data_IF_083876345029
#
_entry.id   IF_083876345029
#
_cell.length_a   1.000
_cell.length_b   1.000
_cell.length_c   1.000
_cell.angle_alpha   90.00
_cell.angle_beta   90.00
_cell.angle_gamma   90.00
#
_symmetry.space_group_name_H-M   'P 1'
#
loop_
_entity.id
_entity.type
_entity.pdbx_description
1 polymer ?
#
# COMPACT_ATOMS: atom_id res chain seq x y z
N UNK A 1 -30.47 -5.26 6.93
CA UNK A 1 -31.21 -6.07 8.15
C UNK A 1 -30.85 -7.47 8.58
N UNK A 2 -31.51 -7.77 7.51
CA UNK A 2 -31.08 -10.26 7.60
C UNK A 2 -29.59 -10.11 7.58
N UNK A 3 -28.62 -9.55 7.16
CA UNK A 3 -26.99 -9.83 7.53
C UNK A 3 -26.71 -8.95 8.90
N UNK A 4 -27.07 -7.93 9.30
CA UNK A 4 -26.40 -7.83 10.76
C UNK A 4 -27.56 -8.81 12.04
N UNK A 5 -28.64 -9.49 11.38
CA UNK A 5 -28.99 -10.11 12.53
C UNK A 5 -28.64 -11.59 12.45
N UNK A 6 -28.19 -12.55 11.43
CA UNK A 6 -28.24 -13.87 11.69
C UNK A 6 -26.31 -13.85 11.24
N UNK A 7 -25.74 -13.13 11.38
CA UNK A 7 -24.43 -13.43 10.70
C UNK A 7 -23.49 -13.07 11.78
N UNK A 8 -22.31 -13.39 11.96
CA UNK A 8 -21.34 -13.57 13.46
C UNK A 8 -20.58 -12.21 12.50
N UNK A 9 -20.29 -12.45 11.40
CA UNK A 9 -19.26 -11.03 10.68
C UNK A 9 -19.87 -10.12 9.52
N UNK A 10 -20.75 -9.50 9.91
CA UNK A 10 -20.94 -8.88 8.66
C UNK A 10 -20.49 -8.14 7.82
N UNK A 11 -19.48 -7.74 8.23
CA UNK A 11 -18.63 -7.01 7.05
C UNK A 11 -17.85 -8.09 6.26
N UNK A 12 -17.53 -9.07 6.77
CA UNK A 12 -17.39 -10.72 5.96
C UNK A 12 -18.12 -11.13 4.96
N UNK A 13 -19.54 -11.02 5.24
CA UNK A 13 -20.29 -11.78 4.68
C UNK A 13 -20.94 -10.80 3.24
N UNK A 14 -20.96 -9.51 3.39
CA UNK A 14 -21.20 -8.36 2.55
C UNK A 14 -19.86 -8.74 1.78
N UNK A 15 -19.08 -8.47 2.28
CA UNK A 15 -17.69 -8.84 1.01
C UNK A 15 -18.10 -10.23 0.09
N UNK A 16 -18.15 -11.08 0.89
CA UNK A 16 -18.41 -12.86 -0.21
C UNK A 16 -19.69 -12.33 -1.17
N UNK A 17 -20.91 -12.10 -0.30
CA UNK A 17 -22.04 -11.61 -1.20
C UNK A 17 -22.23 -10.77 -2.72
N UNK A 18 -21.40 -9.52 -2.26
CA UNK A 18 -21.07 -8.71 -3.16
C UNK A 18 -20.68 -9.48 -4.33
N UNK A 19 -19.54 -10.27 -4.16
CA UNK A 19 -18.52 -11.19 -5.28
C UNK A 19 -18.91 -11.94 -5.71
N UNK A 20 -20.13 -12.73 -4.63
CA UNK A 20 -20.73 -13.72 -5.34
C UNK A 20 -21.91 -13.40 -6.56
N UNK A 21 -22.55 -12.12 -5.89
CA UNK A 21 -23.42 -11.31 -6.63
C UNK A 21 -22.89 -11.22 -8.55
N UNK A 22 -21.96 -10.38 -8.08
CA UNK A 22 -20.82 -10.24 -9.53
C UNK A 22 -20.37 -11.07 -10.55
N UNK A 23 -20.02 -12.37 -9.81
CA UNK A 23 -19.71 -13.28 -10.33
C UNK A 23 -21.00 -13.85 -11.14
N UNK A 24 -22.55 -13.83 -10.10
CA UNK A 24 -23.50 -14.29 -10.99
C UNK A 24 -24.11 -13.34 -11.87
N UNK A 25 -23.88 -12.20 -11.76
CA UNK A 25 -24.16 -10.98 -13.32
C UNK A 25 -23.50 -11.10 -14.04
N UNK A 26 -22.32 -11.93 -14.57
CA UNK A 26 -21.52 -12.51 -15.69
C UNK A 26 -22.01 -14.36 -16.30
N UNK A 27 -22.62 -14.58 -15.57
CA UNK A 27 -23.45 -16.03 -15.92
C UNK A 27 -24.48 -15.70 -16.08
N UNK A 28 -25.51 -14.98 -15.35
CA UNK A 28 -26.94 -14.43 -15.92
C UNK A 28 -27.14 -13.68 -16.14
N UNK A 29 -26.99 -13.04 -17.66
CA UNK A 29 -26.77 -11.92 -18.26
C UNK A 29 -28.01 -10.82 -18.69
N UNK A 30 -29.37 -11.84 -18.23
CA UNK A 30 -30.76 -11.47 -18.57
C UNK A 30 -30.98 -10.68 -16.98
N UNK A 31 -30.72 -11.19 -15.79
CA UNK A 31 -30.49 -10.67 -14.83
C UNK A 31 -29.56 -9.27 -14.66
N UNK A 32 -28.29 -9.44 -15.28
CA UNK A 32 -27.01 -8.68 -14.51
C UNK A 32 -26.82 -6.98 -13.89
N UNK A 33 -28.15 -6.64 -14.10
CA UNK A 33 -28.28 -4.61 -13.58
C UNK A 33 -28.90 -5.46 -12.45
N UNK A 34 -29.72 -6.44 -11.98
CA UNK A 34 -29.87 -6.68 -10.79
C UNK A 34 -29.58 -7.02 -9.90
N UNK A 35 -27.98 -8.06 -10.40
CA UNK A 35 -27.07 -8.33 -9.40
C UNK A 35 -26.24 -7.17 -8.99
N UNK A 36 -25.92 -6.42 -9.98
CA UNK A 36 -24.96 -5.57 -10.07
C UNK A 36 -25.30 -4.54 -8.78
N UNK A 37 -26.73 -4.34 -9.36
CA UNK A 37 -27.36 -2.96 -7.83
C UNK A 37 -27.46 -3.53 -6.73
N UNK A 38 -27.29 -5.59 -6.73
CA UNK A 38 -27.84 -5.85 -5.09
C UNK A 38 -26.37 -5.98 -4.56
N UNK A 39 -24.92 -6.13 -5.86
CA UNK A 39 -23.89 -6.10 -5.09
C UNK A 39 -23.25 -4.61 -4.60
N UNK A 40 -23.58 -3.91 -5.46
CA UNK A 40 -23.53 -2.34 -5.01
C UNK A 40 -24.03 -1.93 -3.95
N UNK A 41 -25.41 -2.22 -3.24
CA UNK A 41 -26.18 -2.04 -1.84
C UNK A 41 -25.71 -3.33 -1.10
N UNK A 42 -24.52 -4.35 -1.08
CA UNK A 42 -23.71 -5.00 0.00
C UNK A 42 -22.45 -4.25 0.35
N UNK A 43 -22.35 -3.28 -0.84
CA UNK A 43 -20.36 -2.58 -0.76
C UNK A 43 -20.78 -1.43 -0.20
N UNK A 44 -22.01 -0.64 -0.38
CA UNK A 44 -22.30 0.43 0.19
C UNK A 44 -22.75 0.30 1.80
N UNK A 45 -23.45 -0.65 2.22
CA UNK A 45 -23.67 -1.40 3.39
C UNK A 45 -22.39 -1.76 4.16
N UNK A 46 -21.13 -2.78 3.62
CA UNK A 46 -20.19 -2.42 4.38
C UNK A 46 -19.28 -0.88 4.91
N UNK A 47 -19.49 -0.27 3.80
CA UNK A 47 -18.59 1.11 4.07
C UNK A 47 -19.84 1.65 5.01
N UNK A 48 -21.16 1.61 5.42
CA UNK A 48 -21.69 2.66 5.94
C UNK A 48 -21.80 1.58 7.50
N UNK A 49 -21.78 0.90 7.52
CA UNK A 49 -21.14 -0.02 8.62
C UNK A 49 -20.11 0.31 9.38
N UNK A 50 -18.68 0.21 8.80
CA UNK A 50 -17.11 1.19 9.04
C UNK A 50 -17.80 2.60 9.13
N UNK A 51 -18.71 3.51 8.72
CA UNK A 51 -19.22 4.85 8.96
C UNK A 51 -19.21 5.09 10.85
N UNK A 52 -19.64 4.23 10.87
CA UNK A 52 -20.25 4.35 12.37
C UNK A 52 -19.44 4.03 13.39
N UNK A 53 -17.74 3.51 13.38
CA UNK A 53 -17.06 3.65 13.93
C UNK A 53 -16.54 5.25 14.60
N UNK A 54 -16.65 5.08 15.56
CA UNK A 54 -16.67 6.66 16.42
C UNK A 54 -15.12 6.65 16.97
N UNK A 55 -14.48 5.63 16.93
CA UNK A 55 -12.91 6.08 17.29
C UNK A 55 -11.89 5.70 16.62
N UNK A 56 -10.71 5.67 16.84
CA UNK A 56 -9.84 5.36 16.12
C UNK A 56 -9.04 3.61 16.60
N UNK A 57 -9.49 3.22 17.56
CA UNK A 57 -9.21 2.44 18.38
C UNK A 57 -10.46 1.11 18.02
N UNK A 58 -11.49 1.89 17.70
CA UNK A 58 -12.69 0.79 16.98
C UNK A 58 -12.48 0.28 15.60
N UNK A 59 -11.68 1.52 15.09
CA UNK A 59 -11.19 1.34 13.83
C UNK A 59 -10.75 -0.08 13.16
N UNK A 60 -8.86 -0.07 14.48
CA UNK A 60 -8.38 -0.38 14.08
C UNK A 60 -8.42 -1.38 14.90
N UNK A 61 -9.02 -2.13 15.68
CA UNK A 61 -9.90 -3.44 15.64
C UNK A 61 -10.55 -4.19 14.36
N UNK A 62 -11.65 -3.47 13.90
CA UNK A 62 -12.14 -3.76 13.10
C UNK A 62 -11.29 -3.88 11.63
N UNK A 63 -10.59 -3.29 11.27
CA UNK A 63 -9.56 -3.30 10.31
C UNK A 63 -8.26 -4.31 10.44
N UNK A 64 -8.04 -4.67 12.12
CA UNK A 64 -7.11 -5.82 11.99
C UNK A 64 -7.63 -6.78 12.31
N UNK A 65 -9.14 -7.25 12.36
CA UNK A 65 -9.56 -7.97 12.45
C UNK A 65 -9.76 -9.78 11.84
N UNK A 66 -9.19 -10.54 12.22
CA UNK A 66 -9.10 -11.73 10.97
C UNK A 66 -10.10 -12.87 10.94
N UNK A 67 -10.45 -13.68 10.06
CA UNK A 67 -11.68 -14.28 9.82
C UNK A 67 -11.34 -15.65 10.61
N UNK A 68 -10.09 -16.12 10.37
CA UNK A 68 -9.02 -17.37 10.38
C UNK A 68 -7.99 -17.28 11.33
N UNK A 69 -7.89 -18.38 12.18
CA UNK A 69 -6.26 -18.59 12.59
C UNK A 69 -5.11 -18.34 11.65
N UNK A 70 -5.29 -17.74 10.79
CA UNK A 70 -3.89 -17.65 9.66
C UNK A 70 -3.03 -17.05 10.50
N UNK A 71 -2.03 -17.85 10.78
CA UNK A 71 -0.62 -17.37 11.31
C UNK A 71 -0.36 -16.10 11.25
N UNK A 72 0.02 -14.80 12.05
CA UNK A 72 0.60 -13.98 11.93
C UNK A 72 1.79 -14.34 11.89
N UNK A 73 2.55 -14.20 11.30
CA UNK A 73 3.98 -13.88 10.76
C UNK A 73 4.50 -12.85 12.16
N UNK A 74 4.94 -13.66 13.17
CA UNK A 74 5.50 -12.57 14.14
C UNK A 74 7.07 -11.60 14.37
N UNK A 75 6.99 -10.84 12.76
CA UNK A 75 7.95 -9.75 12.99
C UNK A 75 7.65 -8.61 13.40
N UNK A 76 7.78 -8.84 14.85
CA UNK A 76 8.25 -7.66 15.62
C UNK A 76 6.92 -7.19 15.98
N UNK A 77 6.96 -5.83 16.85
CA UNK A 77 5.86 -5.48 18.03
C UNK A 77 5.36 -4.13 16.77
N UNK A 78 6.03 -3.65 16.14
CA UNK A 78 5.30 -2.56 15.19
C UNK A 78 4.84 -3.08 13.85
N UNK A 79 5.13 -4.20 13.58
CA UNK A 79 4.31 -4.77 12.32
C UNK A 79 3.11 -5.09 12.83
N UNK A 80 2.78 -5.87 14.05
CA UNK A 80 1.54 -6.34 14.86
C UNK A 80 0.17 -5.40 15.10
N UNK A 81 0.90 -4.01 14.90
CA UNK A 81 -0.09 -2.73 14.92
C UNK A 81 -0.95 -3.01 13.67
N UNK A 82 -0.49 -3.89 12.22
CA UNK A 82 -0.72 -3.20 10.74
C UNK A 82 -0.59 -4.57 10.05
N UNK A 83 -0.87 -5.62 10.15
CA UNK A 83 -1.11 -6.47 9.63
C UNK A 83 -2.88 -5.96 8.88
N UNK A 84 -3.39 -5.44 8.99
CA UNK A 84 -4.58 -5.08 8.55
C UNK A 84 -5.66 -5.70 7.88
N UNK A 85 -5.38 -7.00 8.62
CA UNK A 85 -5.91 -8.44 7.74
C UNK A 85 -7.35 -8.15 6.60
N UNK A 86 -8.45 -7.38 7.89
CA UNK A 86 -9.49 -7.12 6.90
C UNK A 86 -9.64 -5.96 5.89
N UNK A 87 -8.86 -5.31 6.02
CA UNK A 87 -8.44 -4.04 4.73
C UNK A 87 -7.62 -4.71 3.42
N UNK A 88 -6.69 -5.57 4.10
CA UNK A 88 -6.11 -6.28 2.92
C UNK A 88 -7.19 -7.39 2.36
N UNK A 89 -7.93 -7.76 2.84
CA UNK A 89 -9.18 -8.85 2.66
C UNK A 89 -10.76 -7.83 1.70
N UNK A 90 -10.79 -6.38 2.21
CA UNK A 90 -11.15 -5.88 1.41
C UNK A 90 -11.15 -5.33 0.03
N UNK A 91 -9.71 -5.13 -0.12
CA UNK A 91 -9.03 -4.92 -1.31
C UNK A 91 -8.85 -6.49 -2.16
N UNK A 92 -8.35 -7.22 -1.92
CA UNK A 92 -9.16 -8.99 -2.39
C UNK A 92 -10.46 -8.77 -2.98
N UNK A 93 -11.23 -8.39 -2.28
CA UNK A 93 -12.28 -8.63 -2.94
C UNK A 93 -13.28 -7.27 -3.51
N UNK A 94 -12.08 -6.34 -3.90
CA UNK A 94 -12.69 -4.53 -4.34
C UNK A 94 -13.47 -4.27 -4.25
N UNK A 95 -13.81 -4.25 -2.58
CA UNK A 95 -14.40 -3.21 -2.06
C UNK A 95 -13.66 -1.85 -1.78
N UNK A 96 -13.85 -1.09 -3.58
CA UNK A 96 -12.97 0.45 -3.46
C UNK A 96 -14.01 1.55 -2.30
N UNK A 97 -15.24 1.28 -2.07
CA UNK A 97 -16.00 2.10 -1.36
C UNK A 97 -15.61 2.37 -0.03
N UNK A 98 -15.37 0.81 0.67
CA UNK A 98 -15.18 0.65 1.93
C UNK A 98 -13.97 1.45 2.38
N UNK A 99 -12.68 0.74 1.52
CA UNK A 99 -11.27 1.69 1.61
C UNK A 99 -11.09 2.83 1.27
N UNK A 100 -12.15 3.29 0.52
CA UNK A 100 -11.94 5.26 0.04
C UNK A 100 -12.49 6.08 1.49
N UNK A 101 -13.45 5.20 2.37
CA UNK A 101 -14.35 5.62 3.31
C UNK A 101 -12.64 7.01 3.97
N UNK A 102 -13.54 7.97 4.55
CA UNK A 102 -12.73 8.99 5.41
C UNK A 102 -11.84 8.58 6.80
N UNK A 103 -12.76 8.02 7.10
CA UNK A 103 -12.32 7.16 8.83
C UNK A 103 -11.41 6.21 8.54
N UNK A 104 -11.21 5.58 7.20
CA UNK A 104 -10.39 4.61 7.02
C UNK A 104 -9.11 5.20 6.62
N UNK A 105 -9.59 5.64 5.41
CA UNK A 105 -8.50 6.93 4.82
C UNK A 105 -7.56 7.44 6.22
N UNK A 106 -7.77 8.34 6.90
CA UNK A 106 -7.52 8.93 7.76
C UNK A 106 -6.43 8.02 8.90
N UNK A 107 -7.08 6.79 9.16
CA UNK A 107 -6.22 5.80 9.72
C UNK A 107 -5.04 5.49 9.41
N UNK A 108 -5.22 4.95 7.61
CA UNK A 108 -4.10 4.43 6.76
C UNK A 108 -3.07 5.77 6.91
N UNK A 109 -3.37 7.28 6.65
CA UNK A 109 -2.48 8.22 6.45
C UNK A 109 -1.56 8.38 7.87
N UNK A 110 -2.06 8.21 8.96
CA UNK A 110 -1.55 7.41 10.23
C UNK A 110 -0.72 6.91 10.51
N UNK A 111 -1.13 5.87 9.28
CA UNK A 111 -0.15 4.54 9.83
C UNK A 111 1.07 4.65 8.72
N UNK A 112 0.60 5.34 7.66
CA UNK A 112 1.67 5.94 6.47
C UNK A 112 2.91 6.52 6.97
N UNK A 113 2.23 7.87 7.40
CA UNK A 113 3.81 8.59 7.94
C UNK A 113 3.78 8.53 9.42
N UNK A 114 3.62 7.47 10.57
CA UNK A 114 4.14 7.12 11.86
C UNK A 114 4.18 8.39 12.28
N UNK A 115 5.79 8.55 12.63
CA UNK A 115 6.55 9.30 13.20
C UNK A 115 6.44 10.85 12.33
N UNK A 116 6.41 10.73 10.82
CA UNK A 116 6.81 11.90 9.94
C UNK A 116 5.08 12.39 10.08
N UNK A 117 4.41 12.23 10.56
CA UNK A 117 2.98 12.85 11.09
C UNK A 117 3.16 14.71 10.78
N UNK A 118 4.24 14.95 11.28
CA UNK A 118 4.24 16.60 11.19
C UNK A 118 4.59 16.75 9.83
N UNK A 119 5.06 16.21 8.79
CA UNK A 119 5.39 16.16 7.47
C UNK A 119 3.94 16.73 6.70
N UNK A 120 3.19 16.37 7.10
CA UNK A 120 1.81 16.73 6.40
C UNK A 120 1.18 18.30 6.40
N UNK A 121 1.66 18.83 7.55
CA UNK A 121 1.34 19.87 8.17
C UNK A 121 2.48 21.47 7.29
N UNK A 122 3.61 20.40 6.98
CA UNK A 122 4.45 21.36 6.09
C UNK A 122 4.02 22.37 4.94
N UNK A 123 4.39 23.31 4.70
CA UNK A 123 4.41 24.11 3.21
C UNK A 123 5.01 23.23 2.05
N UNK A 124 4.22 22.64 1.28
CA UNK A 124 4.57 22.51 -0.32
C UNK A 124 5.98 22.66 -0.41
N UNK A 125 6.49 23.68 -0.82
CA UNK A 125 7.67 23.78 -0.92
C UNK A 125 9.23 22.76 0.14
N UNK A 126 8.90 23.12 1.27
CA UNK A 126 9.51 22.44 2.49
C UNK A 126 9.33 20.62 1.84
N UNK A 127 8.38 20.29 1.54
CA UNK A 127 7.76 19.03 1.56
C UNK A 127 8.59 18.53 0.35
N UNK A 128 8.77 18.89 -1.07
CA UNK A 128 9.75 18.98 -2.16
C UNK A 128 11.28 19.11 -1.80
N UNK A 129 11.60 19.77 -1.13
CA UNK A 129 12.60 19.96 -0.55
C UNK A 129 13.48 18.59 0.13
N UNK A 130 12.04 18.47 0.77
CA UNK A 130 12.60 17.12 1.81
C UNK A 130 12.40 15.50 1.06
N UNK A 131 11.96 15.43 0.40
CA UNK A 131 11.58 14.31 -0.93
C UNK A 131 13.09 14.59 -1.79
N UNK A 132 13.75 15.57 -1.74
CA UNK A 132 14.85 15.80 -2.86
C UNK A 132 16.09 15.21 -1.93
N UNK A 133 16.09 15.47 -1.02
CA UNK A 133 17.52 15.40 -0.16
C UNK A 133 17.14 14.00 0.36
N UNK A 134 16.10 13.23 0.47
CA UNK A 134 16.10 12.01 1.13
C UNK A 134 16.09 11.13 -0.24
N UNK A 135 15.89 11.29 -1.27
CA UNK A 135 16.04 11.10 -2.64
C UNK A 135 17.22 10.65 -3.14
N UNK A 136 18.17 12.20 -2.50
CA UNK A 136 19.80 12.29 -2.90
C UNK A 136 20.78 11.60 -2.23
N UNK A 137 20.01 11.12 -0.58
CA UNK A 137 20.78 10.76 -0.17
C UNK A 137 20.23 9.21 -0.09
N UNK A 138 19.29 8.82 -0.54
CA UNK A 138 19.06 7.57 -0.55
C UNK A 138 20.21 6.21 -0.03
N UNK A 139 21.04 5.83 -1.08
CA UNK A 139 22.68 4.98 -0.49
C UNK A 139 22.61 4.95 1.01
N UNK A 140 23.09 6.41 1.00
CA UNK A 140 23.53 6.35 2.71
C UNK A 140 22.51 6.23 3.42
N UNK A 141 21.31 6.41 3.42
CA UNK A 141 20.07 5.98 4.26
C UNK A 141 19.66 4.74 4.68
N UNK A 142 20.23 3.71 2.69
CA UNK A 142 20.02 2.68 2.74
C UNK A 142 21.16 1.62 4.03
N UNK A 143 22.30 2.40 3.61
CA UNK A 143 23.58 1.53 4.55
C UNK A 143 23.10 2.26 5.86
N UNK A 144 22.97 2.99 6.37
CA UNK A 144 22.95 3.25 7.28
C UNK A 144 21.77 2.36 8.35
N UNK A 145 20.73 2.28 7.38
CA UNK A 145 20.07 1.57 8.09
C UNK A 145 20.50 -0.10 7.93
N UNK A 146 20.84 -0.86 7.36
CA UNK A 146 21.50 -1.79 7.46
C UNK A 146 22.75 -1.74 8.71
N UNK A 147 23.40 -1.04 8.79
CA UNK A 147 24.40 -1.23 10.42
C UNK A 147 23.43 -0.39 11.76
N UNK A 148 22.66 0.08 10.86
CA UNK A 148 21.84 0.82 12.89
C UNK A 148 20.60 0.91 12.66
N UNK A 149 20.01 -0.25 12.38
CA UNK A 149 18.41 -0.27 12.32
C UNK A 149 17.61 -0.13 13.87
N UNK A 150 18.59 0.26 14.98
CA UNK A 150 17.45 0.94 16.25
C UNK A 150 17.95 1.89 16.27
N UNK A 151 18.87 3.06 15.62
CA UNK A 151 18.84 4.50 16.10
C UNK A 151 17.68 5.28 15.54
N UNK A 152 17.75 6.21 15.99
CA UNK A 152 16.87 7.65 15.22
C UNK A 152 16.62 7.14 14.48
N UNK A 153 17.34 7.69 13.44
CA UNK A 153 17.45 7.30 11.71
C UNK A 153 16.42 6.30 11.62
N UNK A 154 17.02 5.43 11.76
CA UNK A 154 16.76 3.39 11.37
C UNK A 154 15.03 3.28 11.62
N UNK A 155 14.50 4.10 12.96
CA UNK A 155 13.58 4.04 13.11
C UNK A 155 12.58 5.00 11.91
N UNK A 156 12.69 5.94 11.60
CA UNK A 156 12.41 7.42 10.40
C UNK A 156 12.52 6.40 9.50
N UNK A 157 13.32 5.74 8.48
CA UNK A 157 13.52 4.78 7.60
C UNK A 157 12.41 3.80 7.51
N UNK A 158 12.10 2.88 8.75
CA UNK A 158 11.00 2.12 9.05
C UNK A 158 9.44 2.79 8.66
N UNK A 159 9.26 3.76 8.65
CA UNK A 159 8.05 4.74 7.89
C UNK A 159 7.84 4.10 6.39
N UNK A 160 6.88 3.64 6.04
CA UNK A 160 6.26 3.46 4.78
C UNK A 160 6.55 4.01 3.73
N UNK A 161 6.43 5.36 4.13
CA UNK A 161 6.54 6.33 3.66
C UNK A 161 8.02 7.12 2.94
N UNK A 162 9.20 6.64 3.94
CA UNK A 162 10.58 6.74 3.82
C UNK A 162 10.95 5.25 2.78
N UNK A 163 10.59 4.08 3.39
CA UNK A 163 10.74 3.26 2.38
C UNK A 163 10.14 3.35 0.86
N UNK A 164 8.86 4.02 0.41
CA UNK A 164 8.25 4.59 -0.40
C UNK A 164 9.45 5.60 -1.40
N UNK A 165 9.75 6.45 -0.57
CA UNK A 165 10.55 7.35 -1.33
C UNK A 165 12.65 6.72 -1.60
N UNK A 166 12.57 6.06 -0.87
CA UNK A 166 14.02 5.65 -0.47
C UNK A 166 14.01 4.97 -2.45
N UNK A 167 12.93 3.30 -2.44
CA UNK A 167 12.58 2.20 -2.98
C UNK A 167 12.79 3.28 -4.53
N UNK A 168 11.66 4.29 -4.48
CA UNK A 168 11.25 5.34 -5.82
C UNK A 168 12.41 5.89 -6.35
N UNK A 169 13.20 6.09 -5.59
CA UNK A 169 15.06 6.78 -5.59
C UNK A 169 15.71 6.05 -6.32
N UNK A 170 16.01 4.89 -5.80
CA UNK A 170 16.84 4.07 -6.41
C UNK A 170 16.10 3.28 -7.69
N UNK A 171 15.30 3.13 -8.01
CA UNK A 171 14.78 2.80 -9.05
C UNK A 171 14.34 3.81 -10.11
N UNK A 172 14.83 5.17 -9.96
CA UNK A 172 15.09 6.51 -10.72
C UNK A 172 16.31 6.44 -11.28
N UNK A 173 17.21 6.07 -10.15
CA UNK A 173 18.56 5.52 -10.34
C UNK A 173 19.00 4.78 -11.46
N UNK A 174 18.51 3.65 -10.97
CA UNK A 174 18.55 2.23 -11.64
C UNK A 174 18.06 2.92 -13.47
N UNK A 175 16.74 3.48 -13.77
CA UNK A 175 16.64 3.97 -14.76
C UNK A 175 17.51 4.91 -15.44
N UNK A 176 18.20 5.99 -14.62
CA UNK A 176 19.01 6.93 -15.12
C UNK A 176 20.66 6.09 -15.84
N UNK A 177 21.18 5.24 -14.98
CA UNK A 177 21.86 4.16 -15.73
C UNK A 177 21.89 3.70 -16.73
N UNK A 178 20.48 2.90 -16.51
CA UNK A 178 20.20 2.47 -18.01
C UNK A 178 20.18 3.30 -19.39
N UNK A 179 19.78 4.88 -18.96
CA UNK A 179 19.75 5.46 -20.15
C UNK A 179 21.10 6.41 -20.65
N UNK A 180 21.97 6.12 -19.19
CA UNK A 180 23.25 6.39 -19.85
C UNK A 180 23.92 5.39 -20.90
N UNK A 181 23.80 4.13 -19.94
CA UNK A 181 24.17 2.98 -20.71
C UNK A 181 23.96 2.88 -22.23
N UNK A 182 22.90 3.22 -22.11
CA UNK A 182 21.98 3.28 -23.95
C UNK A 182 22.87 4.24 -24.79
N UNK A 183 23.31 5.62 -24.11
CA UNK A 183 23.61 6.50 -24.32
C UNK A 183 25.05 6.29 -25.02
N UNK A 184 25.78 5.64 -24.50
CA UNK A 184 27.60 5.69 -24.49
C UNK A 184 27.82 5.05 -24.95
N UNK A 185 26.53 3.29 -25.40
CA UNK A 185 26.91 2.11 -26.19
C UNK A 185 26.57 2.28 -27.79
N UNK A 186 25.36 3.62 -27.32
CA UNK A 186 25.02 4.08 -28.99
C UNK A 186 26.30 5.04 -29.76
N UNK A 187 27.21 5.18 -28.49
CA UNK A 187 28.16 6.03 -29.17
C UNK A 187 29.77 5.71 -29.52
N UNK A 188 29.94 4.51 -29.07
CA UNK A 188 30.85 3.40 -28.89
C UNK A 188 30.94 2.24 -30.14
N UNK A 189 29.49 2.20 -30.63
CA UNK A 189 29.61 0.71 -31.36
C UNK A 189 28.88 1.06 -32.13
N UNK A 190 28.71 1.22 -33.22
CA UNK A 190 28.24 1.21 -34.78
C UNK A 190 29.16 -0.31 -35.68
N UNK A 191 30.21 -0.67 -35.47
CA UNK A 191 30.94 -1.17 -36.09
C UNK A 191 31.72 -2.44 -35.10
N UNK A 192 31.85 -3.10 -34.24
CA UNK A 192 32.22 -4.51 -33.28
C UNK A 192 31.40 -5.34 -32.95
N UNK A 193 31.43 -6.39 -33.07
CA UNK A 193 31.22 -7.59 -32.27
C UNK A 193 31.11 -7.70 -30.87
N UNK A 194 30.74 -7.63 -29.77
CA UNK A 194 30.65 -7.86 -28.56
C UNK A 194 31.81 -7.03 -27.82
N UNK A 195 31.64 -6.14 -27.59
CA UNK A 195 31.98 -4.97 -26.41
C UNK A 195 32.58 -5.72 -25.51
N UNK A 196 34.19 -5.11 -24.70
CA UNK A 196 34.50 -6.07 -23.45
C UNK A 196 33.37 -5.15 -22.75
N UNK A 197 32.69 -5.85 -21.15
CA UNK A 197 32.10 -5.21 -20.07
C UNK A 197 32.55 -3.81 -19.75
N UNK A 198 31.63 -2.94 -19.55
CA UNK A 198 31.78 -1.27 -19.11
C UNK A 198 31.77 -1.20 -18.21
N UNK A 199 32.38 -0.23 -17.34
CA UNK A 199 31.77 -0.25 -16.04
C UNK A 199 30.87 0.07 -15.01
N UNK A 200 29.80 0.22 -16.18
CA UNK A 200 28.27 0.64 -16.49
C UNK A 200 27.88 -0.58 -16.21
N UNK A 201 27.82 -1.55 -16.84
CA UNK A 201 27.52 -3.27 -16.72
C UNK A 201 27.71 -3.73 -15.27
N UNK A 202 29.10 -3.43 -14.30
CA UNK A 202 28.97 -3.78 -12.98
C UNK A 202 27.96 -3.19 -11.81
N UNK A 203 27.50 -1.66 -12.66
CA UNK A 203 26.94 -1.03 -11.50
C UNK A 203 25.20 -1.20 -11.89
N UNK A 204 25.07 -1.72 -13.28
CA UNK A 204 23.50 -2.30 -13.22
C UNK A 204 22.82 -3.25 -12.63
#
# INVERSE_FOLDING_TARGET
ALIMLTEEDPILRAFELSADLRELSLVEVEFRNDYEELAQQCKTFAKDLLAQARNSRELEVILNHTASDEHVDKRGLLEERMNLSRLKLAIKYNQKEFVSQSNCQQFLNTAWFGQMAGYRRKHTFKKILTVLTVGIFWPLLSFCYLLAPRSHIGRIIHTPFMKFIIHGASYFTFLLLLNLYSLVYNEDKKNTMGPALERIDYLL
#
